data_IF_737310297600
#
_entry.id   IF_737310297600
#
_cell.length_a   1.000
_cell.length_b   1.000
_cell.length_c   1.000
_cell.angle_alpha   90.00
_cell.angle_beta   90.00
_cell.angle_gamma   90.00
#
_symmetry.space_group_name_H-M   'P 1'
#
loop_
_entity.id
_entity.type
_entity.pdbx_description
1 polymer ?
#
# COMPACT_ATOMS: atom_id res chain seq x y z
N UNK A 1 3.45 10.03 6.54
CA UNK A 1 2.70 8.80 7.01
C UNK A 1 2.31 7.75 6.27
N UNK A 2 1.72 8.11 4.78
CA UNK A 2 1.66 7.09 3.71
C UNK A 2 2.21 6.58 2.94
N UNK A 3 3.83 7.36 2.49
CA UNK A 3 5.00 6.90 2.51
C UNK A 3 5.46 5.09 2.56
N UNK A 4 5.21 5.02 3.96
CA UNK A 4 5.45 3.49 4.37
C UNK A 4 4.00 2.47 3.58
N UNK A 5 3.14 3.27 3.23
CA UNK A 5 2.27 1.76 3.15
C UNK A 5 2.00 2.52 1.20
N UNK A 6 3.19 2.16 0.54
CA UNK A 6 2.87 2.46 -1.03
C UNK A 6 2.81 3.62 -1.91
N UNK A 7 2.11 4.67 -1.47
CA UNK A 7 1.47 5.87 -1.52
C UNK A 7 2.75 5.77 -3.08
N UNK A 8 1.76 5.85 -3.90
CA UNK A 8 1.92 6.60 -5.47
C UNK A 8 2.54 8.12 -5.33
N UNK A 9 3.50 8.90 -6.45
CA UNK A 9 3.10 10.23 -6.56
C UNK A 9 2.01 11.15 -6.51
N UNK A 10 1.16 10.59 -7.51
CA UNK A 10 0.05 11.34 -7.42
C UNK A 10 -0.99 11.06 -6.15
N UNK A 11 -1.16 10.09 -5.81
CA UNK A 11 -1.28 10.06 -4.10
C UNK A 11 -0.99 10.81 -3.04
N UNK A 12 0.53 11.02 -3.35
CA UNK A 12 0.87 11.94 -2.45
C UNK A 12 0.73 13.39 -2.35
N UNK A 13 0.67 13.64 -3.90
CA UNK A 13 0.49 14.99 -4.60
C UNK A 13 -1.15 15.09 -4.18
N UNK A 14 -2.00 14.20 -3.62
CA UNK A 14 -3.49 15.04 -3.55
C UNK A 14 -3.42 14.79 -2.41
N UNK A 15 -3.07 14.35 -1.33
CA UNK A 15 -2.80 14.35 -0.01
C UNK A 15 -2.33 15.74 0.41
N UNK A 16 -1.29 16.57 -0.35
CA UNK A 16 -0.87 17.70 -0.27
C UNK A 16 -1.58 18.92 -0.40
N UNK A 17 -2.47 18.62 -1.43
CA UNK A 17 -3.16 19.52 -2.21
C UNK A 17 -4.53 19.97 -1.52
N UNK A 18 -5.04 18.57 -0.65
CA UNK A 18 -6.31 18.75 0.11
C UNK A 18 -5.77 19.39 1.09
N UNK A 19 -4.55 19.02 2.08
CA UNK A 19 -3.74 19.77 3.15
C UNK A 19 -4.03 21.44 2.93
N UNK A 20 -3.21 21.37 1.34
CA UNK A 20 -3.23 23.08 1.33
C UNK A 20 -4.78 23.90 1.00
N UNK A 21 -5.32 23.17 0.28
CA UNK A 21 -6.94 23.67 0.08
C UNK A 21 -7.43 24.30 1.80
N UNK A 22 -7.72 23.17 2.24
CA UNK A 22 -8.44 23.54 3.80
C UNK A 22 -7.36 24.22 4.90
N UNK A 23 -5.87 24.79 4.33
CA UNK A 23 -5.53 26.21 4.63
C UNK A 23 -5.73 27.42 4.10
N UNK A 24 -6.62 27.23 2.81
CA UNK A 24 -6.74 28.48 2.24
C UNK A 24 -5.53 29.39 1.63
N UNK A 25 -4.53 28.28 1.83
CA UNK A 25 -3.27 29.17 1.57
C UNK A 25 -2.87 29.96 -0.24
N UNK A 26 -3.87 29.46 -0.97
CA UNK A 26 -3.88 29.74 -2.47
C UNK A 26 -5.26 29.46 -3.05
N UNK A 27 -5.61 30.19 -3.47
CA UNK A 27 -7.16 30.93 -4.10
C UNK A 27 -7.24 30.54 -5.59
N UNK A 28 -6.40 30.47 -6.17
CA UNK A 28 -5.66 29.76 -7.37
C UNK A 28 -5.62 28.66 -7.56
N UNK A 29 -6.18 27.68 -8.61
CA UNK A 29 -5.73 26.16 -8.50
C UNK A 29 -5.35 25.59 -9.15
N UNK A 30 -4.45 26.49 -10.28
CA UNK A 30 -3.38 26.14 -10.76
C UNK A 30 -2.06 26.64 -10.46
N UNK A 31 -1.91 27.77 -9.58
CA UNK A 31 -0.34 27.93 -8.53
C UNK A 31 -0.59 26.54 -7.52
N UNK A 32 -1.91 26.32 -6.94
CA UNK A 32 -2.22 25.21 -5.72
C UNK A 32 -1.89 24.06 -6.44
N UNK A 33 -1.52 23.37 -7.62
CA UNK A 33 -1.47 22.27 -8.49
C UNK A 33 0.03 22.57 -8.83
N UNK A 34 0.70 23.59 -8.77
CA UNK A 34 1.67 23.57 -9.39
C UNK A 34 2.81 23.63 -7.86
N UNK A 35 2.48 24.35 -6.84
CA UNK A 35 3.00 23.98 -5.66
C UNK A 35 2.64 22.88 -4.94
N UNK A 36 1.63 21.81 -5.23
CA UNK A 36 1.48 20.45 -4.47
C UNK A 36 2.56 19.44 -5.31
N UNK A 37 2.48 19.46 -6.82
CA UNK A 37 3.33 18.79 -7.40
C UNK A 37 4.77 19.62 -6.93
N UNK A 38 5.43 20.83 -6.32
CA UNK A 38 6.85 20.81 -6.32
C UNK A 38 7.06 20.26 -4.76
N UNK A 39 5.68 20.49 -3.96
CA UNK A 39 5.89 20.38 -2.54
C UNK A 39 6.06 18.75 -2.34
N UNK A 40 4.77 17.94 -3.18
CA UNK A 40 5.03 16.19 -3.53
C UNK A 40 6.38 15.65 -3.84
N UNK A 41 6.75 16.45 -5.36
CA UNK A 41 8.36 15.61 -5.60
C UNK A 41 9.34 15.94 -4.53
N UNK A 42 9.76 17.39 -3.81
CA UNK A 42 10.86 17.71 -2.60
C UNK A 42 10.65 16.57 -1.42
N UNK A 43 8.94 16.25 -0.95
CA UNK A 43 8.87 15.34 -0.07
C UNK A 43 9.52 14.26 0.30
N UNK A 44 9.24 13.36 -1.15
CA UNK A 44 9.30 12.20 -2.04
C UNK A 44 11.00 12.22 -1.97
N UNK A 45 11.07 12.62 -2.80
CA UNK A 45 13.07 12.66 -2.83
C UNK A 45 13.69 12.69 -1.27
N UNK A 46 13.43 13.45 -0.21
CA UNK A 46 13.78 13.66 1.08
C UNK A 46 13.55 12.31 1.89
N UNK A 47 12.35 12.00 1.67
CA UNK A 47 11.95 10.91 2.19
C UNK A 47 13.02 9.37 1.91
N UNK A 48 13.01 9.56 0.22
CA UNK A 48 13.33 8.32 -0.06
C UNK A 48 15.57 8.66 0.18
N UNK A 49 15.92 9.55 0.58
CA UNK A 49 17.21 9.78 1.39
C UNK A 49 17.03 9.23 2.53
N UNK A 50 16.21 9.37 3.13
CA UNK A 50 15.66 9.52 4.95
C UNK A 50 16.04 7.72 5.06
N UNK A 51 15.31 7.17 3.79
CA UNK A 51 14.96 5.33 4.28
C UNK A 51 15.37 4.50 3.46
N UNK A 52 16.65 4.66 2.73
CA UNK A 52 17.47 4.25 1.77
C UNK A 52 17.30 2.43 2.13
N UNK A 53 18.35 2.31 3.73
CA UNK A 53 17.78 0.67 4.25
C UNK A 53 16.23 0.27 4.55
N UNK A 54 15.31 0.43 4.74
CA UNK A 54 13.97 0.56 4.30
C UNK A 54 13.53 0.19 3.31
N UNK A 55 13.86 0.92 2.09
CA UNK A 55 13.55 0.53 0.82
C UNK A 55 14.19 -0.66 0.13
N UNK A 56 15.62 -0.69 0.65
CA UNK A 56 16.32 -2.28 -0.17
C UNK A 56 15.41 -3.06 0.47
N UNK A 57 15.02 -3.63 2.20
CA UNK A 57 14.73 -4.48 2.48
C UNK A 57 12.90 -5.02 2.15
N UNK A 58 12.12 -3.73 1.91
CA UNK A 58 10.85 -3.41 1.17
C UNK A 58 11.38 -4.38 -0.50
N UNK A 59 12.00 -3.82 -1.78
CA UNK A 59 12.05 -4.41 -2.68
C UNK A 59 12.79 -6.02 -2.58
N UNK A 60 13.06 -6.23 -1.26
CA UNK A 60 13.89 -7.70 -1.25
C UNK A 60 12.51 -8.10 -0.78
N UNK A 61 11.73 -8.09 0.00
CA UNK A 61 10.11 -8.64 0.63
C UNK A 61 8.98 -8.54 -0.87
N UNK A 62 9.17 -7.46 -1.43
CA UNK A 62 8.78 -7.81 -3.09
C UNK A 62 8.93 -8.75 -3.59
N UNK A 63 10.93 -8.87 -4.26
CA UNK A 63 10.64 -9.77 -4.73
C UNK A 63 10.39 -11.31 -4.35
N UNK A 64 10.79 -11.26 -2.79
CA UNK A 64 10.18 -12.83 -2.29
C UNK A 64 8.49 -13.07 -2.57
N UNK A 65 7.99 -12.14 -2.78
CA UNK A 65 6.40 -12.20 -2.57
C UNK A 65 6.19 -12.57 -4.04
N UNK A 66 6.80 -12.07 -5.39
CA UNK A 66 6.80 -12.14 -6.59
C UNK A 66 7.48 -13.72 -6.56
N UNK A 67 8.19 -14.77 -6.42
CA UNK A 67 8.93 -15.60 -6.35
C UNK A 67 7.31 -16.64 -6.13
N UNK A 68 6.85 -16.05 -5.13
CA UNK A 68 6.12 -17.23 -3.89
C UNK A 68 4.61 -16.87 -5.06
N UNK A 69 4.54 -15.89 -5.43
CA UNK A 69 2.99 -15.77 -6.31
C UNK A 69 3.39 -16.54 -7.52
N UNK A 70 4.35 -16.52 -8.56
CA UNK A 70 4.43 -17.30 -9.38
C UNK A 70 4.28 -18.76 -9.18
N UNK A 71 4.49 -19.75 -7.74
CA UNK A 71 4.13 -21.06 -7.47
C UNK A 71 2.69 -20.74 -6.68
N UNK A 72 2.23 -19.63 -7.35
CA UNK A 72 0.64 -19.74 -6.59
C UNK A 72 0.20 -20.15 -5.25
N UNK A 73 1.27 -20.01 -4.31
CA UNK A 73 1.13 -19.95 -2.73
C UNK A 73 1.09 -18.84 -2.35
N UNK A 74 0.26 -18.31 -1.01
CA UNK A 74 -0.18 -17.40 -0.63
C UNK A 74 1.39 -17.14 0.52
N UNK A 75 1.56 -15.50 0.31
CA UNK A 75 2.75 -14.51 1.13
C UNK A 75 2.38 -15.33 2.95
N UNK A 76 2.91 -16.02 3.57
CA UNK A 76 2.97 -16.17 4.81
C UNK A 76 4.12 -16.16 5.84
N UNK A 77 3.76 -15.64 7.23
CA UNK A 77 4.88 -15.80 7.95
C UNK A 77 4.22 -15.62 9.29
N UNK A 78 5.11 -16.35 9.93
CA UNK A 78 4.99 -16.56 11.73
C UNK A 78 5.17 -15.04 13.00
N UNK A 79 4.36 -14.87 12.60
CA UNK A 79 5.04 -13.22 13.84
C UNK A 79 5.66 -13.82 15.11
N UNK A 80 6.05 -12.72 16.05
CA UNK A 80 6.79 -13.14 16.97
C UNK A 80 6.00 -13.96 18.20
N UNK A 81 5.00 -13.68 18.00
CA UNK A 81 3.96 -14.20 19.19
C UNK A 81 3.52 -15.38 18.96
N UNK A 82 4.19 -15.98 18.02
CA UNK A 82 3.29 -17.49 17.34
C UNK A 82 2.44 -17.59 15.98
N UNK A 83 1.81 -16.15 16.23
CA UNK A 83 0.13 -16.37 15.08
C UNK A 83 0.73 -16.61 13.63
N UNK A 84 -0.10 -17.42 13.01
CA UNK A 84 0.47 -17.33 11.55
C UNK A 84 -0.39 -16.31 10.85
N UNK A 85 0.42 -15.76 10.06
CA UNK A 85 -0.54 -14.33 9.23
C UNK A 85 -0.63 -15.12 8.01
N UNK A 86 -1.21 -14.79 7.15
CA UNK A 86 -1.58 -15.78 5.40
C UNK A 86 -2.07 -14.23 4.79
N UNK A 87 -1.57 -13.82 4.06
CA UNK A 87 -1.92 -12.97 2.70
C UNK A 87 -3.04 -13.67 1.75
N UNK A 88 -4.53 -13.23 1.92
CA UNK A 88 -5.55 -13.59 1.23
C UNK A 88 -5.62 -12.83 -0.51
N UNK A 89 -4.65 -12.46 -1.03
CA UNK A 89 -4.39 -11.76 -2.34
C UNK A 89 -4.82 -12.67 -3.65
N UNK A 90 -5.97 -13.24 -3.65
CA UNK A 90 -6.78 -13.66 -4.47
C UNK A 90 -7.31 -12.88 -5.71
N UNK A 91 -7.52 -13.31 -7.31
CA UNK A 91 -8.25 -12.75 -8.14
C UNK A 91 -9.57 -12.75 -7.88
N UNK A 92 -10.46 -11.94 -8.04
CA UNK A 92 -11.84 -11.83 -7.99
C UNK A 92 -12.08 -12.05 -9.50
N UNK A 93 -13.20 -13.38 -9.16
CA UNK A 93 -13.86 -13.78 -10.86
C UNK A 93 -14.98 -13.41 -10.89
N UNK A 94 -15.02 -13.00 -12.09
CA UNK A 94 -17.10 -12.31 -12.46
C UNK A 94 -17.87 -13.66 -12.50
N UNK A 95 -18.74 -13.36 -11.82
CA UNK A 95 -19.71 -14.40 -12.32
C UNK A 95 -20.86 -14.54 -12.35
N UNK A 96 -21.53 -14.52 -13.64
CA UNK A 96 -23.27 -14.07 -13.82
C UNK A 96 -24.09 -14.95 -13.83
N UNK A 97 -25.06 -15.18 -12.44
CA UNK A 97 -26.07 -15.86 -12.09
C UNK A 97 -27.44 -15.04 -12.68
N UNK A 98 -27.83 -15.68 -13.78
CA UNK A 98 -28.70 -15.53 -14.46
C UNK A 98 -29.99 -16.41 -13.64
N UNK A 99 -30.47 -15.85 -13.35
CA UNK A 99 -32.05 -15.22 -12.56
C UNK A 99 -33.12 -15.14 -13.34
N UNK A 100 -34.28 -15.76 -12.58
CA UNK A 100 -35.87 -15.26 -13.72
C UNK A 100 -36.39 -13.74 -13.67
N UNK A 101 -35.53 -12.66 -12.88
CA UNK A 101 -35.53 -11.59 -12.88
C UNK A 101 -34.70 -10.49 -13.50
N UNK A 102 -33.59 -11.38 -13.46
CA UNK A 102 -32.29 -9.87 -13.53
C UNK A 102 -30.97 -11.61 -13.67
N UNK A 103 -29.84 -10.94 -14.35
CA UNK A 103 -28.60 -11.14 -14.52
C UNK A 103 -27.88 -10.29 -12.77
N UNK A 104 -27.45 -11.46 -12.11
CA UNK A 104 -26.13 -10.85 -11.33
C UNK A 104 -25.28 -10.84 -11.69
N UNK A 105 -24.11 -10.21 -11.25
CA UNK A 105 -22.67 -10.06 -11.21
C UNK A 105 -22.30 -10.28 -9.86
N UNK A 106 -21.85 -11.42 -9.61
CA UNK A 106 -21.42 -11.67 -8.65
C UNK A 106 -19.88 -12.08 -8.62
N UNK A 107 -18.68 -11.67 -7.51
CA UNK A 107 -17.60 -11.55 -7.57
C UNK A 107 -17.48 -12.63 -6.48
N UNK A 108 -16.69 -13.97 -7.20
CA UNK A 108 -16.13 -15.18 -6.79
C UNK A 108 -14.57 -14.93 -6.60
N UNK A 109 -14.09 -15.60 -5.66
CA UNK A 109 -12.53 -16.27 -5.30
C UNK A 109 -12.38 -16.78 -6.44
N UNK A 110 -11.14 -16.32 -7.61
CA UNK A 110 -10.58 -17.34 -7.81
C UNK A 110 -9.32 -17.95 -7.05
N UNK A 111 -8.76 -19.45 -7.72
CA UNK A 111 -7.56 -20.46 -7.53
C UNK A 111 -6.28 -19.45 -7.62
N UNK A 112 -6.56 -18.44 -8.69
CA UNK A 112 -5.13 -17.57 -8.80
C UNK A 112 -5.24 -16.83 -8.09
N UNK A 113 -3.43 -16.29 -7.67
CA UNK A 113 -2.92 -15.37 -6.63
C UNK A 113 -2.96 -14.10 -7.51
N UNK A 114 -3.05 -12.51 -7.04
CA UNK A 114 -2.57 -11.80 -7.87
C UNK A 114 -1.15 -10.88 -7.22
N UNK A 115 -0.52 -11.43 -8.04
CA UNK A 115 0.85 -11.02 -8.17
C UNK A 115 1.09 -9.72 -7.60
N UNK A 116 0.46 -8.82 -8.25
CA UNK A 116 0.44 -6.95 -8.13
C UNK A 116 0.14 -6.83 -6.70
N UNK A 117 -1.17 -6.90 -6.44
CA UNK A 117 -1.68 -6.87 -4.75
C UNK A 117 -0.68 -7.54 -3.76
N UNK A 118 -0.24 -8.59 -4.32
CA UNK A 118 0.57 -9.73 -3.19
C UNK A 118 2.09 -8.75 -3.17
N UNK A 119 2.78 -7.92 -3.98
CA UNK A 119 4.13 -7.49 -4.22
C UNK A 119 3.99 -6.17 -3.01
N UNK A 120 2.87 -5.54 -3.92
CA UNK A 120 2.59 -3.95 -2.90
C UNK A 120 2.25 -3.80 -1.95
N UNK A 121 0.83 -4.98 -0.86
CA UNK A 121 0.80 -4.65 -0.19
C UNK A 121 1.27 -5.77 0.80
N UNK A 122 2.14 -6.63 0.55
CA UNK A 122 3.37 -7.65 1.18
C UNK A 122 3.78 -6.42 2.62
N UNK A 123 4.15 -5.30 2.57
CA UNK A 123 5.17 -4.36 2.98
C UNK A 123 3.80 -3.36 3.90
N UNK A 124 2.48 -3.11 3.66
CA UNK A 124 1.70 -2.96 4.35
C UNK A 124 1.19 -3.02 5.56
N UNK A 125 1.01 -4.86 5.15
CA UNK A 125 0.52 -5.32 6.26
C UNK A 125 1.74 -6.10 7.17
N UNK A 126 3.11 -6.15 6.80
CA UNK A 126 4.14 -6.59 7.55
C UNK A 126 4.32 -5.06 8.75
N UNK A 127 4.45 -4.30 8.44
CA UNK A 127 4.29 -2.51 8.68
C UNK A 127 3.43 -2.50 9.65
N UNK A 128 1.81 -2.64 9.04
CA UNK A 128 0.84 -2.59 10.17
C UNK A 128 0.53 -3.50 11.23
N UNK A 129 0.75 -4.62 11.23
CA UNK A 129 1.21 -5.55 12.42
C UNK A 129 2.51 -5.17 13.50
N UNK A 130 3.63 -5.12 12.60
CA UNK A 130 4.81 -4.12 13.32
C UNK A 130 4.33 -2.84 13.93
N UNK A 131 3.88 -1.95 13.48
CA UNK A 131 3.38 -0.69 14.06
C UNK A 131 2.39 -0.49 15.03
N UNK A 132 1.47 -1.83 14.89
CA UNK A 132 0.45 -2.23 16.30
C UNK A 132 1.26 -2.64 17.30
N UNK A 133 2.76 -2.97 17.44
CA UNK A 133 2.97 -3.88 18.33
C UNK A 133 4.33 -2.54 18.54
N UNK A 134 5.53 -1.84 18.20
CA UNK A 134 5.81 -0.76 18.02
C UNK A 134 5.59 0.49 17.91
N UNK A 135 4.10 0.84 18.37
CA UNK A 135 4.38 1.87 19.04
C UNK A 135 5.29 2.63 19.68
N UNK A 136 5.33 3.92 19.06
CA UNK A 136 6.36 4.43 19.20
C UNK A 136 6.13 5.09 20.99
N UNK A 137 7.60 4.23 21.71
CA UNK A 137 8.23 4.14 23.12
C UNK A 137 8.70 4.87 22.48
N UNK A 138 9.43 6.47 22.61
CA UNK A 138 10.56 6.67 22.98
C UNK A 138 11.44 6.19 24.07
N UNK A 139 12.32 5.46 23.82
CA UNK A 139 13.13 5.25 24.88
C UNK A 139 13.95 6.04 24.92
N UNK A 140 14.31 7.23 25.97
CA UNK A 140 15.35 8.27 26.14
C UNK A 140 16.14 7.18 26.63
N UNK A 141 17.81 7.58 26.98
CA UNK A 141 18.78 7.19 27.92
C UNK A 141 19.44 8.18 27.13
#
# INVERSE_FOLDING_TARGET
MTSVYGVTYIGARDQIKKRLKERCAIEDDTELFAASCYAAKTTLIALGEMFEAARSIMNWLGDCAKVIALENEPVRWTTPIGLPVVQPYRKLGRYMIKTSLQVLTLQRETDMLDSLLSSELCFVNFTSINVCFFGCYPVES
#
